data_IF_894756057387
#
_entry.id   IF_894756057387
#
_cell.length_a   1.000
_cell.length_b   1.000
_cell.length_c   1.000
_cell.angle_alpha   90.00
_cell.angle_beta   90.00
_cell.angle_gamma   90.00
#
_symmetry.space_group_name_H-M   'P 1'
#
loop_
_entity.id
_entity.type
_entity.pdbx_description
1 polymer ?
#
# COMPACT_ATOMS: atom_id res chain seq x y z
N UNK A 1 -24.68 0.28 -13.26
CA UNK A 1 -26.02 0.06 -13.92
C UNK A 1 -26.46 1.23 -14.40
N UNK A 2 -26.65 2.53 -14.38
CA UNK A 2 -26.77 3.57 -14.95
C UNK A 2 -25.79 3.91 -16.48
N UNK A 3 -24.61 4.07 -16.01
CA UNK A 3 -23.54 4.14 -17.18
C UNK A 3 -23.93 2.93 -18.87
N UNK A 4 -24.13 1.68 -17.76
CA UNK A 4 -24.35 0.97 -19.31
C UNK A 4 -25.73 0.85 -20.24
N UNK A 5 -26.63 1.68 -19.35
CA UNK A 5 -28.04 1.83 -19.37
C UNK A 5 -28.22 2.96 -20.90
N UNK A 6 -27.38 4.17 -20.71
CA UNK A 6 -27.41 5.31 -20.78
C UNK A 6 -26.19 5.56 -21.88
N UNK A 7 -25.44 4.61 -22.54
CA UNK A 7 -23.89 4.70 -23.17
C UNK A 7 -23.17 6.28 -22.13
N UNK A 8 -23.51 6.75 -21.19
CA UNK A 8 -22.89 7.61 -20.29
C UNK A 8 -21.33 7.59 -19.62
N UNK A 9 -20.50 8.11 -19.25
CA UNK A 9 -19.39 8.54 -19.29
C UNK A 9 -19.41 8.60 -17.75
N UNK A 10 -18.96 8.57 -16.91
CA UNK A 10 -19.26 9.03 -15.25
C UNK A 10 -18.21 9.41 -14.76
N UNK A 11 -17.47 10.61 -14.80
CA UNK A 11 -16.23 10.90 -13.67
C UNK A 11 -16.47 11.23 -12.24
N UNK A 12 -15.76 10.14 -11.68
CA UNK A 12 -15.81 10.40 -10.07
C UNK A 12 -14.94 10.67 -9.52
N UNK A 13 -14.24 11.63 -8.36
CA UNK A 13 -13.43 11.95 -7.89
C UNK A 13 -13.93 11.62 -5.96
N UNK A 14 -12.63 10.58 -5.34
CA UNK A 14 -12.86 10.45 -3.93
C UNK A 14 -11.71 9.67 -3.60
N UNK A 15 -11.30 9.89 -2.02
CA UNK A 15 -10.32 9.46 -1.55
C UNK A 15 -10.27 8.00 -1.04
N UNK A 16 -11.74 7.31 -1.13
CA UNK A 16 -11.94 6.15 -0.73
C UNK A 16 -11.46 5.20 -1.99
N UNK A 17 -10.40 4.63 -1.37
CA UNK A 17 -9.47 3.80 -2.65
C UNK A 17 -11.14 2.35 -3.19
N UNK A 18 -11.44 2.29 -1.56
CA UNK A 18 -12.26 0.83 -1.95
C UNK A 18 -13.97 1.37 -2.86
N UNK A 19 -14.01 2.74 -2.99
CA UNK A 19 -14.94 2.79 -4.23
C UNK A 19 -14.63 3.15 -5.11
N UNK A 20 -13.17 3.29 -5.63
CA UNK A 20 -12.55 3.28 -6.72
C UNK A 20 -12.45 1.97 -7.14
N UNK A 21 -12.12 1.22 -6.42
CA UNK A 21 -11.90 -0.37 -6.76
C UNK A 21 -13.44 -0.97 -7.19
N UNK A 22 -14.42 -0.73 -6.58
CA UNK A 22 -15.40 -1.44 -6.76
C UNK A 22 -16.40 -1.03 -7.94
N UNK A 23 -16.13 0.58 -8.37
CA UNK A 23 -17.20 1.66 -9.25
C UNK A 23 -16.27 1.56 -10.50
N UNK A 24 -15.09 2.33 -10.41
CA UNK A 24 -14.27 2.02 -11.63
C UNK A 24 -13.80 1.34 -12.62
N UNK A 25 -13.99 1.31 -14.07
CA UNK A 25 -13.35 0.80 -15.42
C UNK A 25 -12.09 0.95 -14.86
N UNK A 26 -12.07 2.24 -15.04
CA UNK A 26 -10.08 3.22 -14.90
C UNK A 26 -10.05 4.49 -13.71
N UNK A 27 -8.87 4.01 -13.19
CA UNK A 27 -8.60 4.79 -12.12
C UNK A 27 -7.60 6.19 -12.55
N UNK A 28 -7.17 6.75 -12.26
CA UNK A 28 -6.41 8.12 -12.60
C UNK A 28 -5.79 8.57 -10.98
N UNK A 29 -4.38 8.18 -10.19
CA UNK A 29 -4.13 8.66 -9.47
C UNK A 29 -3.26 9.65 -9.76
N UNK A 30 -4.08 10.77 -8.87
CA UNK A 30 -3.02 12.60 -8.77
C UNK A 30 -2.37 12.61 -7.31
N UNK A 31 -1.28 13.60 -7.68
CA UNK A 31 -0.67 13.52 -7.03
C UNK A 31 0.45 15.20 -7.13
N UNK A 32 0.49 15.94 -6.24
CA UNK A 32 1.13 17.21 -6.86
C UNK A 32 0.54 18.21 -7.69
N UNK A 33 -0.57 18.17 -8.14
CA UNK A 33 -0.93 18.35 -9.01
C UNK A 33 -0.69 17.98 -10.70
N UNK A 34 -0.35 16.74 -10.54
CA UNK A 34 0.08 15.40 -11.56
C UNK A 34 -0.32 14.45 -11.53
N UNK A 35 -0.61 13.73 -13.13
CA UNK A 35 -1.19 12.56 -13.05
C UNK A 35 0.14 11.41 -13.13
N UNK A 36 -0.23 10.88 -11.85
CA UNK A 36 1.07 9.94 -11.31
C UNK A 36 1.28 8.10 -12.68
N UNK A 37 -0.26 8.04 -12.64
CA UNK A 37 -0.83 6.76 -13.42
C UNK A 37 -2.14 6.76 -13.46
N UNK A 38 -2.13 6.32 -14.98
CA UNK A 38 -3.93 6.16 -15.03
C UNK A 38 -3.85 4.46 -15.88
N UNK A 39 -4.65 3.53 -14.90
CA UNK A 39 -4.98 2.06 -15.72
C UNK A 39 -6.08 1.68 -15.10
N UNK A 40 -6.86 0.54 -15.30
CA UNK A 40 -7.55 -0.07 -14.69
C UNK A 40 -7.61 -0.75 -13.33
N UNK A 41 -7.96 -0.43 -12.09
CA UNK A 41 -7.53 -0.95 -10.79
C UNK A 41 -6.81 -2.62 -10.65
N UNK A 42 -7.09 -3.35 -11.78
CA UNK A 42 -6.72 -4.59 -11.64
C UNK A 42 -5.15 -4.33 -12.31
N UNK A 43 -5.00 -3.97 -13.31
CA UNK A 43 -3.98 -3.73 -13.96
C UNK A 43 -2.57 -2.99 -12.81
N UNK A 44 -2.86 -1.90 -12.13
CA UNK A 44 -2.58 -1.38 -11.12
C UNK A 44 -2.25 -2.10 -9.96
N UNK A 45 -2.78 -2.99 -9.19
CA UNK A 45 -2.72 -4.05 -8.57
C UNK A 45 -1.33 -4.74 -9.02
N UNK A 46 -1.70 -5.41 -9.88
CA UNK A 46 -0.56 -6.77 -10.49
C UNK A 46 0.02 -6.36 -10.75
N UNK A 47 1.10 -4.72 -10.92
CA UNK A 47 1.93 -4.25 -11.76
C UNK A 47 2.80 -4.17 -10.00
N UNK A 48 2.12 -3.78 -8.90
CA UNK A 48 3.10 -4.09 -7.63
C UNK A 48 3.58 -5.43 -7.67
N UNK A 49 2.47 -6.30 -8.18
CA UNK A 49 2.71 -7.78 -7.19
C UNK A 49 1.70 -8.68 -7.16
N UNK A 50 1.81 -9.64 -7.31
CA UNK A 50 0.44 -10.25 -7.30
C UNK A 50 -0.05 -10.69 -5.60
N UNK A 51 0.83 -10.31 -4.79
CA UNK A 51 0.64 -10.75 -3.44
C UNK A 51 1.77 -9.85 -2.68
N UNK A 52 1.35 -9.90 -1.50
CA UNK A 52 2.47 -8.84 -0.77
C UNK A 52 2.63 -9.49 0.74
N UNK A 53 3.82 -9.63 1.06
CA UNK A 53 4.38 -10.34 2.39
C UNK A 53 4.51 -9.46 3.18
N UNK A 54 3.48 -9.44 4.45
CA UNK A 54 4.62 -8.54 5.36
C UNK A 54 4.86 -9.24 6.63
N UNK A 55 6.03 -9.22 6.87
CA UNK A 55 7.36 -9.91 7.35
C UNK A 55 7.56 -8.50 8.60
N UNK A 56 7.40 -9.36 10.29
CA UNK A 56 7.81 -7.94 11.37
C UNK A 56 8.86 -9.28 12.03
N UNK A 57 10.03 -8.82 11.90
CA UNK A 57 11.26 -9.32 12.60
C UNK A 57 11.68 -9.07 13.66
N UNK A 58 12.27 -9.55 14.70
CA UNK A 58 13.12 -9.24 15.90
C UNK A 58 14.40 -8.35 15.39
N UNK A 59 14.75 -7.05 15.95
CA UNK A 59 16.38 -6.31 15.78
C UNK A 59 17.14 -7.09 16.11
N UNK A 60 17.86 -7.46 14.76
CA UNK A 60 18.65 -8.37 14.98
C UNK A 60 20.39 -7.21 14.43
N UNK A 61 21.76 -7.82 14.75
CA UNK A 61 22.81 -7.67 14.35
C UNK A 61 22.44 -7.72 12.32
N UNK A 62 22.06 -9.15 11.78
CA UNK A 62 22.07 -9.27 10.66
C UNK A 62 21.17 -9.34 9.93
N UNK A 63 20.38 -8.07 10.39
CA UNK A 63 19.47 -7.47 9.69
C UNK A 63 19.63 -6.63 8.23
N UNK A 64 20.64 -6.41 7.54
CA UNK A 64 21.48 -5.86 6.79
C UNK A 64 21.39 -7.06 5.77
N UNK A 65 22.32 -8.10 6.64
CA UNK A 65 22.35 -9.23 5.35
C UNK A 65 21.11 -9.96 5.42
N UNK A 66 20.38 -10.11 6.07
CA UNK A 66 18.76 -10.61 5.57
C UNK A 66 18.39 -9.98 4.59
N UNK A 67 18.15 -8.69 4.71
CA UNK A 67 17.66 -7.58 3.69
C UNK A 67 18.47 -8.03 2.28
N UNK A 68 19.80 -8.00 2.33
CA UNK A 68 20.18 -8.64 0.97
C UNK A 68 20.36 -9.20 0.41
N UNK A 69 20.00 -10.51 1.60
CA UNK A 69 19.57 -11.79 0.95
C UNK A 69 17.95 -11.93 -0.20
N UNK A 70 16.93 -11.14 0.71
CA UNK A 70 15.77 -10.93 0.17
C UNK A 70 15.63 -10.79 -1.14
N UNK A 71 16.83 -9.15 -1.05
CA UNK A 71 16.74 -8.79 -2.41
C UNK A 71 17.02 -9.24 -3.74
N UNK A 72 17.33 -10.83 -3.66
CA UNK A 72 18.04 -12.04 -4.74
C UNK A 72 16.95 -12.65 -5.04
N UNK A 73 15.89 -12.80 -4.21
CA UNK A 73 14.53 -13.93 -4.76
C UNK A 73 14.14 -13.39 -5.72
N UNK A 74 14.14 -14.05 -6.82
CA UNK A 74 13.63 -14.16 -8.00
C UNK A 74 12.17 -13.10 -8.02
N UNK A 75 11.08 -13.72 -7.36
CA UNK A 75 10.06 -13.64 -7.50
C UNK A 75 9.61 -12.19 -6.47
N UNK A 76 10.42 -11.32 -5.44
CA UNK A 76 10.48 -10.24 -5.25
C UNK A 76 10.61 -8.95 -5.76
N UNK A 77 9.95 -7.96 -6.00
CA UNK A 77 9.68 -7.31 -6.99
C UNK A 77 10.41 -5.55 -6.38
N UNK A 78 9.43 -5.83 -4.85
CA UNK A 78 9.90 -4.64 -4.40
C UNK A 78 9.98 -4.42 -2.91
N UNK A 79 10.79 -4.14 -2.33
CA UNK A 79 11.06 -4.33 -1.00
C UNK A 79 10.87 -3.41 -0.23
N UNK A 80 9.76 -3.02 1.11
CA UNK A 80 9.54 -1.31 1.54
C UNK A 80 9.83 -1.96 3.14
N UNK A 81 10.29 -0.68 3.87
CA UNK A 81 11.26 -0.97 5.09
C UNK A 81 9.95 0.06 6.14
N UNK A 82 9.56 -0.21 7.26
CA UNK A 82 8.71 0.41 7.92
C UNK A 82 9.22 -0.06 9.31
N UNK A 83 10.22 0.94 10.18
CA UNK A 83 10.69 0.21 11.27
C UNK A 83 11.06 -0.97 11.46
N UNK A 84 10.19 -1.46 11.96
CA UNK A 84 10.68 -2.95 12.33
C UNK A 84 9.81 -4.50 11.06
N UNK A 85 8.95 -3.77 10.46
CA UNK A 85 7.84 -4.17 9.20
C UNK A 85 8.37 -4.44 8.11
N UNK A 86 8.96 -5.54 7.78
CA UNK A 86 9.27 -5.60 5.84
C UNK A 86 7.95 -5.91 5.15
N UNK A 87 8.09 -5.20 4.35
CA UNK A 87 6.75 -5.13 3.49
C UNK A 87 7.12 -5.57 1.72
N UNK A 88 7.00 -7.22 1.20
CA UNK A 88 7.77 -7.75 0.32
C UNK A 88 6.28 -7.61 -1.29
N UNK A 89 6.39 -6.81 -2.05
CA UNK A 89 5.80 -7.19 -3.00
C UNK A 89 6.25 -8.44 -4.01
N UNK A 90 5.30 -9.34 -4.23
CA UNK A 90 5.86 -10.75 -4.82
C UNK A 90 4.96 -11.25 -6.17
N UNK A 91 5.42 -12.04 -7.36
CA UNK A 91 4.64 -12.21 -7.71
C UNK A 91 4.24 -14.25 -7.21
N UNK A 92 5.01 -14.87 -6.25
CA UNK A 92 4.67 -15.81 -5.81
C UNK A 92 5.28 -15.76 -4.20
N UNK A 93 4.39 -15.51 -3.66
CA UNK A 93 4.05 -15.64 -2.06
C UNK A 93 4.52 -17.08 -1.65
N UNK A 94 3.60 -18.22 -2.25
CA UNK A 94 3.91 -19.68 -1.77
C UNK A 94 5.42 -20.25 -1.83
N UNK A 95 6.29 -19.21 -3.08
CA UNK A 95 7.26 -19.55 -3.76
C UNK A 95 8.07 -18.94 -2.67
N UNK A 96 8.16 -18.00 -2.12
CA UNK A 96 8.92 -16.90 -1.55
C UNK A 96 8.81 -17.04 0.13
N UNK A 97 7.82 -17.45 0.80
CA UNK A 97 8.32 -17.47 2.16
C UNK A 97 8.83 -18.80 2.56
N UNK A 98 8.96 -20.04 1.99
CA UNK A 98 10.04 -21.16 2.77
C UNK A 98 11.26 -20.37 2.58
N UNK A 99 11.87 -19.61 1.09
CA UNK A 99 13.10 -19.40 1.19
C UNK A 99 13.77 -18.31 2.28
N UNK A 100 12.22 -17.10 2.78
CA UNK A 100 12.61 -15.94 4.11
C UNK A 100 12.61 -17.32 5.60
N UNK A 101 11.96 -18.17 5.41
CA UNK A 101 12.32 -19.10 6.39
C UNK A 101 13.50 -19.42 6.48
N UNK A 102 14.28 -20.33 5.43
CA UNK A 102 15.44 -20.63 5.54
C UNK A 102 16.32 -19.27 5.69
N UNK A 103 16.32 -18.39 5.20
CA UNK A 103 17.26 -17.51 5.07
C UNK A 103 17.36 -16.81 6.43
N UNK A 104 15.95 -16.74 7.30
CA UNK A 104 16.31 -16.38 8.61
C UNK A 104 16.82 -17.07 9.42
N UNK A 105 16.69 -18.73 9.52
CA UNK A 105 17.17 -19.76 10.18
C UNK A 105 18.60 -19.53 10.13
N UNK A 106 19.03 -19.69 8.65
CA UNK A 106 20.58 -19.41 8.41
C UNK A 106 21.22 -18.26 9.17
N UNK A 107 20.78 -17.30 9.35
CA UNK A 107 20.88 -15.74 9.79
C UNK A 107 20.68 -15.52 11.12
N UNK A 108 19.94 -16.42 11.90
CA UNK A 108 19.24 -16.48 13.23
C UNK A 108 18.26 -15.43 13.62
N UNK A 109 17.90 -14.75 12.53
CA UNK A 109 16.46 -13.76 12.68
C UNK A 109 15.61 -14.67 12.85
N UNK A 110 15.03 -14.23 13.92
CA UNK A 110 13.33 -14.24 14.88
C UNK A 110 12.34 -13.83 13.85
N UNK A 111 11.77 -14.43 13.04
CA UNK A 111 10.38 -14.19 12.38
C UNK A 111 9.42 -13.79 13.63
N UNK A 112 8.89 -12.54 14.06
CA UNK A 112 7.51 -12.34 14.96
C UNK A 112 6.07 -12.95 14.23
N UNK A 113 6.07 -12.44 13.40
CA UNK A 113 4.74 -12.95 12.11
C UNK A 113 4.93 -12.40 10.75
N UNK A 114 4.09 -13.26 9.82
CA UNK A 114 4.10 -13.10 8.71
C UNK A 114 2.73 -13.05 8.25
N UNK A 115 2.44 -12.50 7.37
CA UNK A 115 0.73 -12.47 6.42
C UNK A 115 1.41 -12.75 4.93
N UNK A 116 0.09 -13.04 3.91
CA UNK A 116 0.14 -13.25 2.84
C UNK A 116 -1.28 -12.83 2.39
N UNK A 117 -1.47 -11.18 1.51
CA UNK A 117 -2.35 -10.44 1.49
C UNK A 117 -1.81 -9.86 -0.06
N UNK A 118 -3.21 -9.62 -0.48
CA UNK A 118 -3.50 -8.95 -1.85
C UNK A 118 -2.98 -7.81 -2.00
N UNK A 119 -2.78 -6.78 -2.74
CA UNK A 119 -2.34 -5.62 -3.39
C UNK A 119 -3.55 -5.30 -3.05
N UNK A 120 -3.96 -4.41 -2.72
CA UNK A 120 -5.44 -3.22 -2.35
C UNK A 120 -4.68 -1.72 -3.39
N UNK A 121 -5.05 -0.92 -3.78
CA UNK A 121 -5.60 0.37 -4.12
C UNK A 121 -4.58 1.15 -3.17
N UNK A 122 -4.73 1.16 -1.92
CA UNK A 122 -4.36 2.03 -1.68
C UNK A 122 -2.79 1.78 -1.11
N UNK A 123 -2.52 0.35 -1.46
CA UNK A 123 -0.60 -0.09 -1.51
C UNK A 123 -0.59 0.88 -2.96
N UNK A 124 -1.12 0.53 -4.11
CA UNK A 124 -1.03 1.03 -5.05
C UNK A 124 -0.35 2.52 -5.19
N UNK A 125 -1.73 3.35 -4.33
CA UNK A 125 -1.69 4.71 -4.18
C UNK A 125 -0.34 5.08 -3.04
N UNK A 126 0.08 4.56 -2.23
CA UNK A 126 1.56 4.79 -1.09
C UNK A 126 2.48 4.29 -2.05
N UNK A 127 2.53 3.15 -3.32
CA UNK A 127 3.36 3.44 -3.80
C UNK A 127 3.93 4.26 -5.42
N UNK A 128 3.13 4.80 -5.66
CA UNK A 128 3.11 5.76 -6.49
C UNK A 128 3.35 7.62 -6.00
N UNK A 129 2.53 7.57 -4.84
CA UNK A 129 2.96 8.87 -4.33
C UNK A 129 3.71 9.02 -2.98
N UNK A 130 4.51 7.66 -2.34
CA UNK A 130 5.65 7.70 -1.37
C UNK A 130 4.92 8.01 -0.20
N UNK A 131 3.49 7.97 0.03
CA UNK A 131 2.43 8.67 1.56
C UNK A 131 1.63 8.23 1.30
N UNK A 132 1.04 8.01 2.28
CA UNK A 132 -0.61 7.29 2.80
C UNK A 132 -1.01 8.68 2.57
N UNK A 133 -2.70 8.21 1.97
CA UNK A 133 -3.38 9.24 2.05
C UNK A 133 -4.13 10.21 3.29
N UNK A 134 -3.39 11.72 2.82
CA UNK A 134 -3.67 11.92 3.94
C UNK A 134 -5.64 12.45 4.22
N UNK A 135 -6.04 11.76 5.11
CA UNK A 135 -7.39 11.87 5.90
C UNK A 135 -7.11 13.50 6.28
N UNK A 136 -7.65 14.66 5.29
CA UNK A 136 -7.85 15.95 5.76
C UNK A 136 -8.84 16.12 6.76
N UNK A 137 -9.60 15.58 7.04
CA UNK A 137 -10.84 15.42 8.11
C UNK A 137 -10.01 15.97 9.49
N UNK A 138 -8.84 15.67 9.96
CA UNK A 138 -8.62 16.06 11.36
C UNK A 138 -8.06 17.31 11.06
N UNK A 139 -7.78 18.02 10.04
CA UNK A 139 -7.37 19.65 10.02
C UNK A 139 -8.75 19.96 9.90
N UNK A 140 -9.58 19.69 9.52
CA UNK A 140 -11.01 20.37 9.39
C UNK A 140 -12.21 20.18 10.51
N UNK A 141 -11.59 18.81 11.26
CA UNK A 141 -12.46 19.05 12.49
C UNK A 141 -11.70 20.23 13.58
N UNK A 142 -10.52 19.81 13.60
CA UNK A 142 -9.38 20.64 14.82
C UNK A 142 -9.91 22.52 14.39
N UNK A 143 -9.72 22.34 12.71
CA UNK A 143 -10.23 23.84 12.76
C UNK A 143 -11.41 24.44 13.42
N UNK A 144 -12.60 23.34 13.09
CA UNK A 144 -14.14 23.86 13.63
C UNK A 144 -14.25 23.34 15.44
N UNK A 145 -12.96 22.70 15.83
CA UNK A 145 -13.12 22.60 17.38
C UNK A 145 -12.72 24.11 17.99
N UNK A 146 -11.33 24.53 16.84
CA UNK A 146 -10.51 25.76 17.50
C UNK A 146 -11.71 26.86 17.19
N UNK A 147 -12.35 26.98 16.19
CA UNK A 147 -13.40 28.01 15.85
C UNK A 147 -14.50 28.28 16.77
N UNK A 148 -14.86 26.80 17.75
CA UNK A 148 -16.25 26.67 18.28
C UNK A 148 -15.90 27.30 19.91
N UNK A 149 -14.67 27.03 19.97
CA UNK A 149 -13.85 27.01 21.60
C UNK A 149 -14.01 28.69 21.40
N UNK A 150 -13.13 29.29 20.46
CA UNK A 150 -13.17 30.69 20.17
C UNK A 150 -14.29 31.45 20.47
N UNK A 151 -15.54 31.09 20.02
CA UNK A 151 -16.75 31.62 20.42
C UNK A 151 -17.86 31.42 21.50
N UNK A 152 -17.28 30.62 22.79
CA UNK A 152 -17.30 30.28 23.53
C UNK A 152 -16.70 30.94 24.54
N UNK A 153 -15.76 31.95 24.61
CA UNK A 153 -15.11 32.63 25.25
C UNK A 153 -15.14 34.15 24.51
N UNK A 154 -16.57 34.33 24.31
CA UNK A 154 -16.83 36.03 24.62
C UNK A 154 -18.42 35.96 25.09
#
# INVERSE_FOLDING_TARGET
>A
KIHTQFDMTIFLTTHYMEEADSLCDRIGIIDHGKIQVIDTPKNMKNDLGNEIISLVIESNSNYDSFLLELKKIEFIKKINEDDSKLILFTSNGTEVIPQIFQISSELGIKIKSISLTQPTLDDVFISYTGHEIRDDDSKFNRRREHAKMKRLRQ
#
